data_IF_844285688799
#
_entry.id   IF_844285688799
#
_cell.length_a   1.000
_cell.length_b   1.000
_cell.length_c   1.000
_cell.angle_alpha   90.00
_cell.angle_beta   90.00
_cell.angle_gamma   90.00
#
_symmetry.space_group_name_H-M   'P 1'
#
loop_
_entity.id
_entity.type
_entity.pdbx_description
1 polymer ?
#
# COMPACT_ATOMS: atom_id res chain seq x y z
N UNK A 1 51.15 14.16 10.69
CA UNK A 1 50.00 14.64 9.09
C UNK A 1 50.04 12.85 8.69
N UNK A 2 50.90 12.96 7.97
CA UNK A 2 51.18 11.79 6.52
C UNK A 2 50.74 10.02 7.39
N UNK A 3 51.16 9.66 8.62
CA UNK A 3 50.59 8.58 9.20
C UNK A 3 49.49 8.61 9.41
N UNK A 4 48.42 9.63 10.08
CA UNK A 4 46.78 9.67 10.38
C UNK A 4 46.15 9.68 9.41
N UNK A 5 46.78 10.77 7.51
CA UNK A 5 45.83 10.44 6.84
C UNK A 5 45.92 9.38 6.13
N UNK A 6 47.49 8.38 6.49
CA UNK A 6 47.02 6.99 5.99
C UNK A 6 46.26 5.90 6.95
N UNK A 7 46.20 6.27 7.65
CA UNK A 7 45.23 5.77 8.92
C UNK A 7 43.31 5.93 8.37
N UNK A 8 43.32 6.77 8.02
CA UNK A 8 41.33 7.39 7.68
C UNK A 8 41.64 6.73 6.34
N UNK A 9 42.54 6.92 5.43
CA UNK A 9 42.30 6.09 4.22
C UNK A 9 42.62 4.44 4.35
N UNK A 10 42.91 3.79 5.43
CA UNK A 10 42.65 2.52 5.40
C UNK A 10 41.38 1.74 6.28
N UNK A 11 41.31 3.27 7.07
CA UNK A 11 39.38 3.02 7.98
C UNK A 11 38.20 2.83 6.62
N UNK A 12 38.45 3.62 5.60
CA UNK A 12 37.54 4.10 4.78
C UNK A 12 37.69 2.63 3.79
N UNK A 13 38.26 1.64 3.47
CA UNK A 13 38.65 0.35 2.62
C UNK A 13 37.69 -0.64 3.50
N UNK A 14 37.86 -0.37 4.89
CA UNK A 14 37.46 -1.91 5.71
C UNK A 14 35.95 -1.26 6.20
N UNK A 15 35.51 -0.50 5.56
CA UNK A 15 33.57 -0.42 5.82
C UNK A 15 33.40 -1.22 4.84
N UNK A 16 32.30 -2.47 5.40
CA UNK A 16 31.91 -3.29 4.60
C UNK A 16 30.37 -2.46 3.74
N UNK A 17 29.90 -2.11 2.54
CA UNK A 17 29.12 -1.64 2.40
C UNK A 17 27.95 -2.68 2.78
N UNK A 18 27.24 -1.85 3.77
CA UNK A 18 26.09 -2.21 4.20
C UNK A 18 24.75 -1.55 3.84
N UNK A 19 24.42 -2.08 2.27
CA UNK A 19 23.34 -2.50 1.24
C UNK A 19 23.43 -3.91 1.08
N UNK A 20 23.46 -4.57 1.60
CA UNK A 20 23.04 -5.95 1.67
C UNK A 20 21.35 -5.81 1.22
N UNK A 21 20.90 -6.12 -0.43
CA UNK A 21 19.88 -6.33 -0.32
C UNK A 21 19.27 -7.60 -0.01
N UNK A 22 18.41 -7.93 0.86
CA UNK A 22 18.46 -9.45 1.09
C UNK A 22 17.84 -10.25 -0.33
N UNK A 23 18.17 -11.25 -0.54
CA UNK A 23 18.13 -12.08 -1.84
C UNK A 23 16.31 -12.41 -2.15
N UNK A 24 15.57 -11.88 -1.26
CA UNK A 24 14.21 -12.14 -1.43
C UNK A 24 13.77 -10.91 -2.16
N UNK A 25 14.73 -9.58 -1.96
CA UNK A 25 14.23 -8.57 -2.49
C UNK A 25 14.58 -8.41 -3.95
N UNK A 26 16.14 -9.15 -4.12
CA UNK A 26 16.40 -9.17 -5.58
C UNK A 26 15.72 -9.99 -6.18
N UNK A 27 15.36 -11.08 -5.63
CA UNK A 27 13.82 -12.30 -6.15
C UNK A 27 12.65 -11.70 -6.65
N UNK A 28 12.39 -10.94 -5.63
CA UNK A 28 10.92 -9.71 -5.96
C UNK A 28 11.15 -9.14 -7.05
N UNK A 29 12.28 -8.09 -7.28
CA UNK A 29 12.66 -7.51 -8.48
C UNK A 29 12.67 -8.28 -9.39
N UNK A 30 13.43 -9.30 -9.52
CA UNK A 30 13.42 -10.45 -10.69
C UNK A 30 12.19 -10.60 -11.11
N UNK A 31 11.10 -10.66 -10.44
CA UNK A 31 9.42 -11.52 -10.41
C UNK A 31 9.02 -9.94 -11.19
N UNK A 32 9.33 -8.80 -10.51
CA UNK A 32 8.60 -7.92 -10.77
C UNK A 32 8.94 -6.87 -12.13
N UNK A 33 9.98 -7.54 -12.97
CA UNK A 33 10.29 -7.54 -14.59
C UNK A 33 9.70 -7.85 -15.38
N UNK A 34 9.16 -8.87 -15.03
CA UNK A 34 8.88 -10.18 -15.92
C UNK A 34 7.09 -10.39 -16.19
N UNK A 35 6.80 -10.18 -17.57
CA UNK A 35 5.47 -9.76 -17.79
C UNK A 35 4.70 -10.87 -19.05
N UNK A 36 4.81 -11.70 -18.23
CA UNK A 36 3.86 -13.08 -19.12
C UNK A 36 3.05 -13.33 -18.74
N UNK A 37 1.62 -13.04 -19.57
CA UNK A 37 0.28 -13.69 -18.99
C UNK A 37 0.36 -14.88 -19.01
N UNK A 38 0.87 -16.05 -20.10
CA UNK A 38 0.74 -17.57 -19.90
C UNK A 38 1.22 -17.83 -19.12
N UNK A 39 2.16 -17.56 -18.31
CA UNK A 39 3.36 -18.15 -17.61
C UNK A 39 3.37 -19.41 -16.67
N UNK A 40 3.19 -20.52 -17.08
CA UNK A 40 3.12 -21.69 -16.27
C UNK A 40 3.84 -22.04 -15.12
N UNK A 41 3.78 -22.89 -14.23
CA UNK A 41 4.41 -23.51 -12.87
C UNK A 41 5.87 -23.91 -13.32
N UNK A 42 6.50 -24.82 -14.58
CA UNK A 42 7.05 -25.29 -14.93
C UNK A 42 8.07 -23.57 -15.76
N UNK A 43 7.45 -22.91 -16.69
CA UNK A 43 7.94 -21.98 -16.97
C UNK A 43 8.69 -20.99 -16.19
N UNK A 44 7.92 -21.05 -15.01
CA UNK A 44 8.34 -20.25 -14.14
C UNK A 44 9.24 -20.70 -13.57
N UNK A 45 9.65 -21.79 -12.70
CA UNK A 45 10.80 -22.41 -12.42
C UNK A 45 11.81 -22.38 -13.03
N UNK A 46 11.75 -22.21 -14.44
CA UNK A 46 12.56 -22.32 -15.87
C UNK A 46 13.43 -21.68 -15.68
N UNK A 47 12.65 -20.12 -15.77
CA UNK A 47 12.59 -18.95 -15.88
C UNK A 47 13.94 -18.69 -14.34
N UNK A 48 13.55 -18.50 -13.38
CA UNK A 48 14.28 -18.49 -11.92
C UNK A 48 15.50 -19.40 -11.96
N UNK A 49 15.14 -20.86 -12.87
CA UNK A 49 16.67 -21.62 -12.55
C UNK A 49 17.47 -20.88 -13.47
N UNK A 50 17.41 -20.11 -14.74
CA UNK A 50 17.90 -19.59 -15.49
C UNK A 50 18.72 -17.90 -14.88
N UNK A 51 18.41 -17.45 -13.84
CA UNK A 51 18.62 -16.78 -13.35
C UNK A 51 19.49 -16.76 -12.12
N UNK A 52 19.49 -18.32 -11.63
CA UNK A 52 20.47 -18.78 -10.65
C UNK A 52 20.05 -19.18 -9.49
N UNK A 53 18.21 -19.00 -9.39
CA UNK A 53 17.66 -19.49 -7.70
C UNK A 53 17.47 -20.97 -8.27
N UNK A 54 17.57 -21.62 -7.16
CA UNK A 54 17.44 -22.63 -6.29
C UNK A 54 15.98 -23.11 -6.68
N UNK A 55 15.05 -23.14 -8.48
CA UNK A 55 13.53 -23.73 -8.08
C UNK A 55 13.30 -24.79 -8.42
N UNK A 56 12.25 -25.13 -7.78
CA UNK A 56 11.53 -26.45 -8.11
C UNK A 56 10.01 -26.28 -8.48
N UNK A 57 9.71 -26.86 -9.74
CA UNK A 57 8.04 -26.75 -9.62
C UNK A 57 7.72 -27.40 -8.92
N UNK A 58 6.48 -27.35 -8.50
CA UNK A 58 5.47 -28.19 -7.80
C UNK A 58 4.18 -28.32 -8.74
N UNK A 59 3.07 -28.62 -8.39
CA UNK A 59 1.58 -28.88 -8.72
C UNK A 59 0.95 -27.37 -9.09
N UNK A 60 1.40 -26.33 -8.07
CA UNK A 60 0.61 -25.26 -8.61
C UNK A 60 1.37 -23.88 -8.15
N UNK A 61 2.54 -24.44 -7.28
CA UNK A 61 3.48 -23.47 -7.50
C UNK A 61 4.84 -23.67 -7.75
N UNK A 62 6.20 -22.48 -7.33
CA UNK A 62 7.49 -23.37 -7.79
C UNK A 62 8.19 -23.08 -6.35
N UNK A 63 8.88 -23.97 -5.64
CA UNK A 63 9.93 -23.58 -4.42
C UNK A 63 11.13 -23.57 -4.81
N UNK A 64 11.54 -22.10 -3.81
CA UNK A 64 12.73 -21.11 -4.19
C UNK A 64 13.78 -21.54 -2.99
N UNK A 65 14.81 -22.28 -2.92
CA UNK A 65 15.63 -22.55 -1.80
C UNK A 65 16.09 -21.81 -1.87
N UNK A 66 16.30 -20.84 -1.28
CA UNK A 66 17.71 -19.29 -0.63
C UNK A 66 18.83 -19.61 -0.32
N UNK A 67 19.99 -19.00 -0.23
CA UNK A 67 21.44 -19.11 0.19
C UNK A 67 21.13 -19.41 1.73
N UNK A 68 20.14 -19.06 2.42
CA UNK A 68 20.18 -19.30 4.04
C UNK A 68 19.60 -20.75 4.12
N UNK A 69 19.38 -21.07 2.98
CA UNK A 69 18.13 -22.38 3.48
C UNK A 69 16.91 -22.20 3.98
N UNK A 70 16.35 -21.08 3.56
CA UNK A 70 15.07 -20.93 3.75
C UNK A 70 14.28 -21.31 2.38
N UNK A 71 12.91 -21.87 2.50
CA UNK A 71 12.32 -21.69 1.26
C UNK A 71 11.10 -20.54 1.06
N UNK A 72 11.44 -20.48 -0.24
CA UNK A 72 10.11 -19.04 -0.23
C UNK A 72 9.02 -19.97 -1.41
N UNK A 73 7.79 -19.45 -1.72
CA UNK A 73 6.97 -20.21 -3.05
C UNK A 73 6.67 -19.57 -3.80
N UNK A 74 6.46 -19.85 -4.82
CA UNK A 74 6.07 -18.72 -5.86
C UNK A 74 5.05 -19.07 -6.58
N UNK A 75 3.31 -18.11 -6.93
CA UNK A 75 2.75 -18.67 -7.82
C UNK A 75 2.24 -17.86 -8.58
N UNK A 76 2.72 -18.78 -10.34
CA UNK A 76 2.59 -17.90 -11.26
C UNK A 76 1.21 -17.58 -11.49
N UNK A 77 1.07 -15.94 -12.15
CA UNK A 77 -0.06 -15.33 -12.39
C UNK A 77 -0.95 -15.17 -11.32
N UNK A 78 -0.46 -14.64 -10.14
CA UNK A 78 -0.98 -14.86 -8.53
C UNK A 78 -2.52 -14.29 -8.42
N UNK A 79 -1.88 -12.78 -7.76
CA UNK A 79 -3.33 -11.60 -7.54
C UNK A 79 -3.61 -10.85 -8.95
N UNK A 80 -3.19 -10.99 -9.93
CA UNK A 80 -3.31 -10.62 -11.17
C UNK A 80 -2.22 -11.37 -12.21
N UNK A 81 -2.88 -11.41 -13.60
CA UNK A 81 -2.31 -11.78 -14.48
C UNK A 81 -1.04 -11.04 -14.80
N UNK A 82 0.19 -11.73 -15.25
CA UNK A 82 1.41 -11.24 -15.49
C UNK A 82 2.46 -10.84 -14.42
N UNK A 83 1.33 -11.40 -13.23
CA UNK A 83 2.46 -11.56 -11.63
C UNK A 83 2.43 -12.47 -11.21
N UNK A 84 4.31 -12.76 -10.25
CA UNK A 84 3.84 -13.54 -9.80
C UNK A 84 3.82 -13.32 -7.80
N UNK A 85 3.15 -14.19 -7.10
CA UNK A 85 3.07 -14.02 -6.15
C UNK A 85 3.81 -14.83 -5.06
N UNK A 86 4.75 -14.29 -4.17
CA UNK A 86 5.84 -14.29 -3.08
C UNK A 86 5.11 -15.38 -2.18
N UNK A 87 5.70 -16.23 -1.22
CA UNK A 87 5.50 -16.59 0.15
C UNK A 87 5.80 -17.23 0.66
N UNK A 88 6.03 -17.20 2.35
CA UNK A 88 6.84 -17.57 3.57
C UNK A 88 6.05 -19.22 3.43
N UNK A 89 5.40 -19.40 3.33
CA UNK A 89 4.91 -20.72 3.81
C UNK A 89 3.69 -21.24 2.25
N UNK A 90 3.54 -22.43 2.69
CA UNK A 90 3.23 -23.00 0.99
C UNK A 90 1.87 -22.41 0.89
N UNK A 91 1.64 -21.98 -0.78
CA UNK A 91 -0.18 -21.74 -0.53
C UNK A 91 -1.12 -23.24 -0.34
N UNK A 92 -1.98 -22.73 0.08
CA UNK A 92 -3.54 -23.60 -0.37
C UNK A 92 -4.41 -23.04 -0.66
N UNK A 93 -5.44 -24.35 -1.11
CA UNK A 93 -6.74 -24.12 -1.82
C UNK A 93 -7.64 -22.68 -0.56
N UNK A 94 -7.31 -22.48 0.36
CA UNK A 94 -8.31 -21.63 1.34
C UNK A 94 -7.17 -20.58 1.26
N UNK A 95 -5.90 -20.21 0.69
CA UNK A 95 -5.68 -19.19 1.15
C UNK A 95 -5.84 -17.94 -0.28
N UNK A 96 -6.81 -17.93 -0.65
CA UNK A 96 -7.13 -17.04 -1.67
C UNK A 96 -5.52 -15.93 -2.25
N UNK A 97 -6.75 -15.13 -3.14
CA UNK A 97 -5.83 -13.78 -3.42
C UNK A 97 -5.21 -13.44 -2.11
N UNK A 98 -3.11 -13.51 -1.72
CA UNK A 98 -2.76 -13.12 -0.91
C UNK A 98 -2.68 -11.40 -0.54
N UNK A 99 -3.03 -11.01 0.66
CA UNK A 99 -2.75 -9.14 0.70
C UNK A 99 -1.41 -8.88 0.91
N UNK A 100 -0.73 -7.97 0.01
CA UNK A 100 0.04 -7.23 0.47
C UNK A 100 -0.07 -5.91 1.11
N UNK A 101 -0.95 -6.25 2.23
CA UNK A 101 -1.28 -5.27 2.77
C UNK A 101 -1.06 -5.54 4.28
N UNK A 102 -0.35 -4.63 4.99
CA UNK A 102 -0.80 -5.13 6.76
C UNK A 102 -2.55 -5.93 7.16
N UNK A 103 -2.66 -6.95 7.71
CA UNK A 103 -4.14 -7.30 8.00
C UNK A 103 -5.01 -6.11 8.44
N UNK A 104 -4.01 -5.23 9.37
CA UNK A 104 -4.80 -3.56 10.24
C UNK A 104 -4.73 -2.85 9.20
N UNK A 105 -4.12 -2.64 7.70
CA UNK A 105 -3.68 -1.52 6.94
C UNK A 105 -5.23 -1.41 6.48
N UNK A 106 -6.18 -2.10 6.51
CA UNK A 106 -8.11 -1.74 5.93
C UNK A 106 -8.79 -2.56 7.07
N UNK A 107 -9.28 -1.26 7.48
CA UNK A 107 -10.25 -1.37 8.41
C UNK A 107 -11.91 -1.58 7.74
N UNK A 108 -12.31 -2.72 8.44
CA UNK A 108 -14.01 -3.13 7.33
C UNK A 108 -14.87 -2.45 8.63
N UNK A 109 -15.81 -1.85 7.89
CA UNK A 109 -17.27 -1.31 8.75
C UNK A 109 -16.46 -0.18 9.32
N UNK A 110 -15.41 0.68 9.18
CA UNK A 110 -14.99 1.76 9.86
C UNK A 110 -16.36 2.86 10.64
N UNK A 111 -16.36 3.02 11.79
CA UNK A 111 -16.46 4.24 12.43
C UNK A 111 -16.04 5.39 13.38
N UNK A 112 -15.98 6.31 12.93
CA UNK A 112 -14.98 7.48 13.69
C UNK A 112 -15.97 8.21 14.39
N UNK A 113 -15.60 8.58 15.79
CA UNK A 113 -16.29 9.74 16.27
C UNK A 113 -16.18 10.85 15.72
N UNK A 114 -17.01 12.17 15.85
CA UNK A 114 -16.95 12.97 15.06
C UNK A 114 -16.53 13.81 16.39
N UNK A 115 -15.44 15.09 15.76
CA UNK A 115 -15.31 16.44 16.71
C UNK A 115 -15.95 17.27 17.06
N UNK A 116 -15.85 17.89 18.10
CA UNK A 116 -16.59 19.17 18.32
C UNK A 116 -15.92 20.21 18.50
N UNK A 117 -14.82 20.11 18.05
CA UNK A 117 -13.62 20.88 18.62
C UNK A 117 -13.87 22.34 17.51
N UNK A 118 -14.76 23.50 17.61
CA UNK A 118 -14.96 24.21 17.00
C UNK A 118 -13.57 25.27 15.97
N UNK A 119 -12.58 25.48 16.80
CA UNK A 119 -11.31 25.99 16.25
C UNK A 119 -10.59 24.65 15.50
N UNK A 120 -10.59 23.50 15.85
CA UNK A 120 -10.03 22.84 14.82
C UNK A 120 -10.80 22.97 13.53
N UNK A 121 -12.45 22.23 13.45
CA UNK A 121 -12.87 22.83 12.45
C UNK A 121 -13.14 24.38 11.38
N UNK A 122 -12.73 25.20 12.25
CA UNK A 122 -12.54 26.55 11.47
C UNK A 122 -11.68 26.14 10.62
N UNK A 123 -9.90 25.74 11.56
CA UNK A 123 -9.19 25.67 10.68
C UNK A 123 -8.44 24.70 9.73
N UNK A 124 -9.44 23.73 9.74
CA UNK A 124 -9.40 22.64 8.56
C UNK A 124 -10.28 22.97 7.61
N UNK A 125 -11.38 23.65 7.79
CA UNK A 125 -12.08 24.39 6.71
C UNK A 125 -11.43 25.91 5.88
N UNK A 126 -10.15 26.26 6.22
CA UNK A 126 -9.52 27.46 5.70
C UNK A 126 -8.39 27.03 5.08
N UNK A 127 -7.92 25.88 5.36
CA UNK A 127 -6.63 25.37 4.65
C UNK A 127 -6.65 24.71 3.24
N UNK A 128 -8.08 25.06 2.62
CA UNK A 128 -8.36 24.18 1.17
C UNK A 128 -9.86 25.24 0.77
N UNK A 129 -9.51 25.64 -0.33
CA UNK A 129 -10.79 26.43 -1.25
C UNK A 129 -11.51 24.88 -1.71
N UNK A 130 -13.16 24.92 -1.65
CA UNK A 130 -13.82 24.23 -1.80
C UNK A 130 -14.56 24.64 -2.73
N UNK A 131 -15.15 23.81 -4.57
CA UNK A 131 -14.55 22.31 -4.36
C UNK A 131 -12.97 22.28 -4.97
N UNK A 132 -12.34 21.14 -4.71
CA UNK A 132 -10.96 21.19 -4.44
C UNK A 132 -10.80 20.10 -6.17
N UNK A 133 -11.75 19.79 -6.48
CA UNK A 133 -12.03 19.28 -7.67
C UNK A 133 -13.11 19.21 -7.91
N UNK A 134 -13.61 19.43 -9.84
CA UNK A 134 -14.52 18.99 -9.96
C UNK A 134 -15.46 17.80 -9.48
N UNK A 135 -17.01 18.24 -9.37
CA UNK A 135 -18.00 16.86 -9.17
C UNK A 135 -17.75 15.58 -9.99
N UNK A 136 -17.88 14.49 -9.10
CA UNK A 136 -17.04 13.41 -9.58
C UNK A 136 -15.64 12.88 -9.76
N UNK A 137 -15.03 13.76 -8.97
CA UNK A 137 -13.88 13.22 -8.96
C UNK A 137 -12.84 13.38 -7.57
N UNK A 138 -14.26 11.97 -6.70
CA UNK A 138 -13.72 11.91 -5.48
C UNK A 138 -12.40 11.61 -5.41
N UNK A 139 -11.66 10.68 -5.75
CA UNK A 139 -10.96 10.12 -5.49
C UNK A 139 -9.32 11.63 -5.98
N UNK A 140 -9.35 11.73 -6.85
CA UNK A 140 -8.64 12.73 -7.19
C UNK A 140 -8.54 13.73 -5.86
N UNK A 141 -9.85 14.40 -5.98
CA UNK A 141 -9.99 15.43 -4.74
C UNK A 141 -9.54 14.80 -3.84
N UNK A 142 -9.94 13.26 -2.84
CA UNK A 142 -9.27 13.16 -1.92
C UNK A 142 -8.03 12.38 -1.27
N UNK A 143 -7.48 12.37 -2.68
CA UNK A 143 -5.71 12.25 -2.45
C UNK A 143 -5.31 13.72 -2.03
N UNK A 144 -5.81 14.74 -3.08
CA UNK A 144 -5.44 16.30 -2.94
C UNK A 144 -5.36 16.50 -1.21
N UNK A 145 -6.85 16.04 -0.49
CA UNK A 145 -7.10 16.50 0.44
C UNK A 145 -5.95 16.20 1.26
N UNK A 146 -5.96 14.30 1.24
CA UNK A 146 -4.79 13.58 2.13
C UNK A 146 -3.81 14.46 2.17
N UNK A 147 -3.37 14.68 1.02
CA UNK A 147 -1.60 15.70 0.85
C UNK A 147 -1.80 16.64 1.48
N UNK A 148 -2.78 17.79 1.34
CA UNK A 148 -2.44 18.84 1.99
C UNK A 148 -2.16 18.92 3.72
N UNK A 149 -3.69 17.42 4.52
CA UNK A 149 -3.29 17.82 5.86
C UNK A 149 -2.21 17.21 5.72
N UNK A 150 -2.02 16.12 5.67
CA UNK A 150 -0.62 15.48 5.79
C UNK A 150 0.27 16.54 5.61
N UNK A 151 0.96 17.25 4.64
CA UNK A 151 1.93 18.13 4.78
C UNK A 151 1.82 19.59 6.21
N UNK A 152 0.43 19.66 6.26
CA UNK A 152 0.09 20.74 7.85
C UNK A 152 0.58 20.00 9.37
N UNK A 153 0.63 18.20 8.89
CA UNK A 153 1.48 17.06 10.22
C UNK A 153 0.04 16.45 10.24
N UNK A 154 -1.29 16.39 9.73
CA UNK A 154 -2.89 15.64 10.41
C UNK A 154 -2.34 14.42 10.07
N UNK A 155 -3.09 13.54 11.33
CA UNK A 155 -3.06 12.04 10.54
C UNK A 155 -4.59 11.85 9.64
N UNK A 156 -4.82 11.34 8.66
CA UNK A 156 -5.85 11.40 7.32
C UNK A 156 -5.64 9.76 7.41
N UNK A 157 -7.24 9.45 7.31
CA UNK A 157 -7.80 8.36 6.88
C UNK A 157 -8.52 8.20 5.50
N UNK A 158 -8.77 7.73 4.71
CA UNK A 158 -9.50 7.19 3.78
C UNK A 158 -10.70 7.10 4.11
N UNK A 159 -12.16 6.65 3.65
CA UNK A 159 -13.24 6.74 3.58
C UNK A 159 -13.82 5.99 2.42
N UNK A 160 -14.19 4.94 2.22
CA UNK A 160 -14.25 4.68 1.05
C UNK A 160 -15.65 3.48 1.36
N UNK A 161 -16.31 3.97 0.17
CA UNK A 161 -18.13 3.11 0.12
C UNK A 161 -18.71 2.65 -1.39
N UNK A 162 -18.16 1.67 -1.51
CA UNK A 162 -18.35 0.81 -3.45
C UNK A 162 -19.58 1.03 -3.85
N UNK A 163 -20.30 1.51 -3.12
CA UNK A 163 -21.76 1.71 -3.47
C UNK A 163 -22.33 2.85 -3.82
N UNK A 164 -21.64 3.52 -2.79
CA UNK A 164 -21.57 5.14 -3.59
C UNK A 164 -21.88 5.89 -4.96
N UNK A 165 -22.37 6.92 -5.03
CA UNK A 165 -22.82 7.54 -6.42
C UNK A 165 -22.48 6.38 -7.49
N UNK A 166 -24.19 5.74 -7.75
CA UNK A 166 -24.63 4.93 -8.40
C UNK A 166 -23.73 3.67 -8.95
N UNK A 167 -23.50 3.25 -7.53
CA UNK A 167 -22.29 2.00 -7.57
C UNK A 167 -20.82 2.55 -8.33
N UNK A 168 -20.57 3.01 -8.31
CA UNK A 168 -19.26 3.78 -9.07
C UNK A 168 -18.14 3.79 -7.60
N UNK A 169 -19.02 4.31 -6.66
CA UNK A 169 -17.91 4.21 -5.45
C UNK A 169 -17.80 6.09 -5.07
N UNK A 170 -17.19 5.56 -3.89
CA UNK A 170 -17.42 7.78 -3.26
C UNK A 170 -16.18 7.14 -2.05
N UNK A 171 -15.17 7.79 -2.42
CA UNK A 171 -14.09 8.25 -1.65
C UNK A 171 -14.08 9.62 -1.30
N UNK A 172 -13.91 9.40 0.51
CA UNK A 172 -13.60 10.81 1.29
C UNK A 172 -12.37 10.69 2.17
N UNK A 173 -11.77 11.79 3.14
CA UNK A 173 -10.96 11.71 4.54
C UNK A 173 -12.14 12.06 5.48
N UNK A 174 -10.90 11.75 5.99
CA UNK A 174 -11.23 11.87 8.14
C UNK A 174 -9.57 12.40 8.21
N UNK A 175 -10.05 13.56 9.03
CA UNK A 175 -8.53 14.66 9.50
C UNK A 175 -8.72 14.02 11.34
N UNK A 176 -7.76 13.71 11.67
CA UNK A 176 -8.11 13.71 13.39
C UNK A 176 -7.68 14.97 13.84
N UNK A 177 -8.36 15.40 14.70
CA UNK A 177 -8.18 16.35 15.80
C UNK A 177 -6.97 16.20 16.77
N UNK A 178 -5.65 16.89 16.71
CA UNK A 178 -4.35 16.92 17.24
C UNK A 178 -4.76 17.20 18.62
N UNK A 179 -5.69 17.81 19.18
CA UNK A 179 -6.37 18.63 20.71
C UNK A 179 -6.98 16.80 21.34
N UNK A 180 -7.40 15.88 20.59
CA UNK A 180 -8.35 15.18 21.29
C UNK A 180 -8.51 13.82 20.26
N UNK A 181 -7.38 13.11 20.11
CA UNK A 181 -6.99 11.97 19.80
C UNK A 181 -8.24 11.23 19.35
N UNK A 182 -8.46 10.36 18.47
CA UNK A 182 -9.68 9.67 18.51
C UNK A 182 -11.15 10.09 17.47
N UNK A 183 -10.80 11.50 17.98
CA UNK A 183 -11.66 12.65 17.31
C UNK A 183 -11.50 12.69 15.59
N UNK A 184 -12.51 13.04 14.72
CA UNK A 184 -12.04 13.12 13.82
C UNK A 184 -13.24 13.67 12.85
N UNK A 185 -12.84 14.56 12.15
CA UNK A 185 -13.27 15.63 11.09
C UNK A 185 -13.49 15.09 9.54
N UNK A 186 -14.48 14.63 9.55
CA UNK A 186 -14.67 14.36 7.63
C UNK A 186 -15.02 15.50 6.74
N UNK A 187 -14.02 15.22 5.50
CA UNK A 187 -14.31 16.20 4.70
C UNK A 187 -14.28 15.54 3.08
N UNK A 188 -15.02 16.27 2.54
CA UNK A 188 -15.55 15.79 1.21
C UNK A 188 -14.93 16.79 0.65
N UNK A 189 -14.32 16.37 -0.47
CA UNK A 189 -13.46 16.94 -1.76
C UNK A 189 -14.52 18.12 -2.57
N UNK A 190 -15.19 18.01 -2.96
CA UNK A 190 -16.09 18.76 -3.50
C UNK A 190 -17.38 19.73 -2.26
N UNK A 191 -17.82 19.05 -1.27
CA UNK A 191 -18.58 19.92 -0.70
C UNK A 191 -17.71 20.56 0.75
N UNK A 192 -16.94 19.80 1.09
CA UNK A 192 -15.90 20.19 1.82
C UNK A 192 -16.15 19.59 3.85
N UNK A 193 -16.20 20.68 4.38
CA UNK A 193 -16.61 19.58 6.04
C UNK A 193 -17.62 19.41 6.17
N UNK A 194 -17.95 18.08 6.99
CA UNK A 194 -19.33 17.17 6.64
C UNK A 194 -19.61 16.91 8.26
N UNK A 195 -20.81 16.69 8.12
CA UNK A 195 -21.67 17.08 9.76
C UNK A 195 -22.13 15.85 9.70
N UNK A 196 -22.92 15.93 8.49
CA UNK A 196 -23.95 14.67 8.69
C UNK A 196 -23.36 12.97 9.24
N UNK A 197 -24.14 12.26 9.98
CA UNK A 197 -23.14 11.15 10.79
C UNK A 197 -22.90 9.51 9.59
N UNK A 198 -23.47 9.75 8.76
CA UNK A 198 -22.93 9.13 7.52
C UNK A 198 -22.23 9.05 6.90
N UNK A 199 -20.96 10.04 6.84
CA UNK A 199 -19.53 10.61 6.70
C UNK A 199 -18.52 9.98 7.28
N UNK A 200 -19.31 9.69 8.95
CA UNK A 200 -18.24 9.12 9.93
C UNK A 200 -18.57 7.52 9.79
N UNK A 201 -18.79 6.72 9.03
CA UNK A 201 -19.17 5.94 8.42
C UNK A 201 -18.64 4.78 7.50
N UNK A 202 -17.55 3.90 7.27
CA UNK A 202 -17.56 3.59 5.81
C UNK A 202 -17.40 2.02 5.63
N UNK A 203 -17.54 1.23 4.84
CA UNK A 203 -17.59 -0.28 4.25
C UNK A 203 -15.87 -0.37 4.46
N UNK A 204 -14.96 0.75 3.94
CA UNK A 204 -13.58 0.50 4.25
C UNK A 204 -13.09 1.87 4.56
N UNK A 205 -11.73 1.41 5.35
CA UNK A 205 -11.40 2.82 5.63
C UNK A 205 -9.94 2.10 5.40
N UNK A 206 -8.86 3.29 5.36
CA UNK A 206 -6.95 3.13 4.91
C UNK A 206 -6.47 4.21 4.82
N UNK A 207 -4.80 4.24 5.44
CA UNK A 207 -4.52 5.20 5.46
C UNK A 207 -3.94 5.85 4.27
N UNK A 208 -3.64 5.01 3.25
CA UNK A 208 -2.61 4.47 1.93
C UNK A 208 -3.74 4.55 0.99
N UNK A 209 -3.56 5.58 -0.01
CA UNK A 209 -4.03 5.53 -1.14
C UNK A 209 -4.28 4.45 -2.03
N UNK A 210 -3.26 3.71 -1.98
CA UNK A 210 -2.48 2.23 -2.72
C UNK A 210 -3.19 0.95 -2.35
N UNK A 211 -3.67 1.24 -1.10
CA UNK A 211 -5.02 -0.33 -0.81
C UNK A 211 -5.98 0.16 -1.15
N UNK A 212 -6.54 1.09 -2.19
CA UNK A 212 -7.94 1.13 -2.67
C UNK A 212 -7.75 0.67 -3.97
N UNK A 213 -6.57 -0.47 -4.40
CA UNK A 213 -6.59 -0.61 -5.61
C UNK A 213 -7.02 -2.51 -4.77
N UNK A 214 -6.25 -2.61 -3.44
CA UNK A 214 -6.94 -4.30 -3.21
C UNK A 214 -8.73 -4.07 -2.57
N UNK A 215 -9.05 -2.87 -2.71
CA UNK A 215 -10.57 -2.78 -2.36
C UNK A 215 -11.16 -3.29 -3.90
N UNK A 216 -11.05 -2.15 -4.77
CA UNK A 216 -11.33 -1.71 -6.29
C UNK A 216 -10.45 -1.82 -7.34
N UNK A 217 -10.29 -3.32 -7.92
CA UNK A 217 -9.21 -3.37 -9.10
C UNK A 217 -9.57 -2.56 -10.64
N UNK A 218 -10.89 -2.19 -10.51
CA UNK A 218 -11.47 -1.84 -11.87
C UNK A 218 -11.00 -0.86 -11.94
N UNK A 219 -9.95 0.28 -11.17
CA UNK A 219 -9.78 1.68 -11.47
C UNK A 219 -8.38 2.09 -11.87
N UNK A 220 -7.71 0.96 -12.63
CA UNK A 220 -6.18 0.75 -13.02
C UNK A 220 -6.46 0.79 -14.59
N UNK A 221 -7.95 0.65 -15.09
CA UNK A 221 -8.13 0.68 -16.94
C UNK A 221 -8.42 1.77 -17.08
#
# INVERSE_FOLDING_TARGET
>A
MRQIIVLVLLSLILSPSACQATEENDLWLLLSSYEDIGITVKDLAFFLATHGYNAKPEESYVTVTLSDGKDVYITPNGASPRLADLWMSPPTAKSGPVQVIPGDAIKVNATYKKTDNADFRKTISRYVIFPVTPLGMCYDGSQKLQNTYKNFGYNVMYLYDPSGFDSQGHIWVAVEDKDHPGNWLAVDSYYGVMDSPEYYTSPYSFADFKYLDSINPKWRM
#
